data_IF_644600746543
#
_entry.id   IF_644600746543
#
_cell.length_a   1.000
_cell.length_b   1.000
_cell.length_c   1.000
_cell.angle_alpha   90.00
_cell.angle_beta   90.00
_cell.angle_gamma   90.00
#
_symmetry.space_group_name_H-M   'P 1'
#
loop_
_entity.id
_entity.type
_entity.pdbx_description
1 polymer ?
#
# COMPACT_ATOMS: atom_id res chain seq x y z
N UNK A 1 -16.38 13.35 7.23
CA UNK A 1 -15.30 13.32 6.74
C UNK A 1 -14.29 14.07 6.77
N UNK A 2 -13.34 14.37 6.00
CA UNK A 2 -12.16 15.47 6.27
C UNK A 2 -12.51 14.96 4.23
N UNK A 3 -13.10 16.11 3.98
CA UNK A 3 -13.08 16.17 2.60
C UNK A 3 -12.01 16.68 1.93
N UNK A 4 -12.01 17.00 0.34
CA UNK A 4 -10.59 16.51 -0.43
C UNK A 4 -9.56 18.09 -0.09
N UNK A 5 -10.37 18.92 0.72
CA UNK A 5 -8.83 19.80 1.48
C UNK A 5 -8.35 19.11 2.73
N UNK A 6 -8.97 17.98 3.46
CA UNK A 6 -7.98 17.59 4.54
C UNK A 6 -7.08 16.51 4.17
N UNK A 7 -7.21 16.05 2.78
CA UNK A 7 -6.49 15.17 2.39
C UNK A 7 -4.87 15.42 1.80
N UNK A 8 -5.39 16.87 1.07
CA UNK A 8 -4.26 17.65 0.49
C UNK A 8 -3.63 18.17 1.46
N UNK A 9 -4.27 18.45 2.38
CA UNK A 9 -2.84 18.88 3.86
C UNK A 9 -1.93 17.79 4.14
N UNK A 10 -2.53 16.63 4.77
CA UNK A 10 -1.30 15.25 4.99
C UNK A 10 -0.88 15.11 4.01
N UNK A 11 -0.56 14.92 2.95
CA UNK A 11 -0.50 14.94 1.62
C UNK A 11 0.98 15.91 1.32
N UNK A 12 1.17 17.65 1.52
CA UNK A 12 2.15 17.92 1.99
C UNK A 12 2.64 17.93 2.61
N UNK A 13 2.12 17.74 3.80
CA UNK A 13 3.21 17.42 5.47
C UNK A 13 3.79 16.19 5.00
N UNK A 14 3.36 15.04 4.22
CA UNK A 14 4.29 14.26 4.07
C UNK A 14 5.83 14.34 3.14
N UNK A 15 5.23 15.77 2.19
CA UNK A 15 6.10 15.94 1.12
C UNK A 15 7.18 16.74 1.68
N UNK A 16 6.69 17.29 2.83
CA UNK A 16 7.25 18.68 3.70
C UNK A 16 8.32 18.31 4.28
N UNK A 17 8.12 17.25 4.90
CA UNK A 17 9.16 16.19 5.93
C UNK A 17 10.47 15.58 5.72
N UNK A 18 10.16 15.38 3.95
CA UNK A 18 10.98 14.31 3.41
C UNK A 18 12.40 15.13 2.68
N UNK A 19 13.62 15.34 3.14
CA UNK A 19 14.61 16.43 2.21
C UNK A 19 15.26 15.08 1.28
N UNK A 20 14.42 15.02 0.41
CA UNK A 20 15.41 14.12 -0.78
C UNK A 20 14.66 14.68 -2.51
N UNK A 21 15.60 14.90 -3.22
CA UNK A 21 15.67 15.38 -4.49
C UNK A 21 14.29 15.21 -5.79
N UNK A 22 13.29 14.54 -5.16
CA UNK A 22 12.57 14.31 -6.30
C UNK A 22 11.04 14.78 -5.87
N UNK A 23 10.64 16.18 -4.81
CA UNK A 23 9.48 16.47 -4.48
C UNK A 23 8.81 17.12 -5.14
N UNK A 24 9.18 17.98 -6.00
CA UNK A 24 7.99 18.59 -7.20
C UNK A 24 7.15 18.04 -7.45
N UNK A 25 7.49 16.99 -8.66
CA UNK A 25 6.86 16.01 -9.28
C UNK A 25 5.92 15.06 -8.73
N UNK A 26 6.60 14.51 -7.28
CA UNK A 26 5.56 13.82 -6.55
C UNK A 26 4.55 14.62 -5.99
N UNK A 27 4.97 15.34 -5.44
CA UNK A 27 3.81 16.76 -5.22
C UNK A 27 2.95 16.96 -5.95
N UNK A 28 3.34 17.05 -7.41
CA UNK A 28 2.21 17.55 -8.18
C UNK A 28 1.07 16.54 -8.77
N UNK A 29 2.05 15.16 -9.16
CA UNK A 29 1.65 14.43 -9.55
C UNK A 29 0.50 13.56 -8.60
N UNK A 30 0.50 13.76 -7.10
CA UNK A 30 -0.27 13.18 -6.25
C UNK A 30 -1.58 14.13 -5.78
N UNK A 31 -1.26 15.45 -6.37
CA UNK A 31 -2.43 16.56 -6.54
C UNK A 31 -3.16 15.83 -7.83
N UNK A 32 -2.78 15.75 -8.77
CA UNK A 32 -3.16 15.12 -9.76
C UNK A 32 -3.91 13.59 -9.54
N UNK A 33 -3.22 12.83 -9.53
CA UNK A 33 -4.30 11.51 -9.09
C UNK A 33 -5.38 11.48 -8.00
N UNK A 34 -4.93 12.30 -7.09
CA UNK A 34 -6.42 12.70 -5.99
C UNK A 34 -7.19 12.92 -6.95
N UNK A 35 -7.21 13.51 -8.05
CA UNK A 35 -8.31 13.84 -8.85
C UNK A 35 -9.39 12.59 -9.97
N UNK A 36 -8.68 11.67 -9.83
CA UNK A 36 -8.99 10.69 -10.38
C UNK A 36 -9.73 9.88 -9.77
N UNK A 37 -10.80 8.83 -10.13
CA UNK A 37 -11.68 7.69 -9.85
C UNK A 37 -10.47 6.58 -10.33
N UNK A 38 -9.97 7.01 -11.07
CA UNK A 38 -9.44 5.99 -11.96
C UNK A 38 -8.72 5.32 -10.98
N UNK A 39 -8.94 4.04 -10.60
CA UNK A 39 -8.13 2.91 -9.54
C UNK A 39 -6.79 2.26 -10.50
N UNK A 40 -6.36 2.60 -11.96
CA UNK A 40 -5.29 2.20 -12.43
C UNK A 40 -4.22 3.03 -12.27
N UNK A 41 -4.39 4.36 -12.46
CA UNK A 41 -3.59 5.33 -11.82
C UNK A 41 -2.92 5.24 -10.87
N UNK A 42 -4.02 4.54 -10.08
CA UNK A 42 -3.68 5.05 -8.34
C UNK A 42 -2.85 3.48 -8.46
N UNK A 43 -3.17 2.55 -8.95
CA UNK A 43 -2.42 0.93 -8.84
C UNK A 43 -1.01 1.33 -9.08
N UNK A 44 -1.01 1.75 -10.48
CA UNK A 44 0.08 1.87 -11.33
C UNK A 44 1.13 2.66 -10.45
N UNK A 45 1.15 4.41 -9.68
CA UNK A 45 1.36 5.21 -9.04
C UNK A 45 2.19 4.15 -7.43
N UNK A 46 1.32 3.04 -6.88
CA UNK A 46 1.84 2.71 -5.63
C UNK A 46 2.49 2.06 -5.97
N UNK A 47 2.51 0.68 -7.14
CA UNK A 47 3.61 0.13 -7.49
C UNK A 47 5.44 1.40 -7.63
N UNK A 48 5.04 1.74 -8.34
CA UNK A 48 6.62 2.66 -8.66
C UNK A 48 6.60 3.77 -7.30
N UNK A 49 5.84 3.90 -6.56
CA UNK A 49 6.56 4.50 -5.25
C UNK A 49 6.30 3.33 -4.05
N UNK A 50 6.24 2.19 -4.54
CA UNK A 50 6.49 1.31 -3.19
C UNK A 50 8.43 0.77 -3.99
N UNK A 51 8.40 0.94 -4.93
CA UNK A 51 9.61 0.11 -5.72
C UNK A 51 10.43 1.55 -5.48
N UNK A 52 10.41 2.75 -5.19
CA UNK A 52 11.06 3.67 -5.38
C UNK A 52 11.09 4.51 -3.68
N UNK A 53 10.58 4.57 -2.51
CA UNK A 53 10.48 4.50 -1.50
C UNK A 53 8.56 3.61 -0.77
N UNK A 54 9.23 2.59 -0.61
CA UNK A 54 8.50 1.44 -0.05
C UNK A 54 7.97 2.25 1.58
N UNK A 55 8.79 3.17 2.63
CA UNK A 55 7.93 3.09 3.50
C UNK A 55 7.31 4.71 3.72
N UNK A 56 7.61 5.92 2.46
CA UNK A 56 7.12 6.64 2.28
C UNK A 56 5.39 6.36 1.64
N UNK A 57 5.73 5.33 0.33
CA UNK A 57 4.66 4.84 0.36
C UNK A 57 3.49 4.16 1.61
N UNK A 58 4.22 3.07 2.48
CA UNK A 58 3.42 3.03 3.35
C UNK A 58 2.79 4.21 4.51
N UNK A 59 3.42 5.13 4.49
CA UNK A 59 3.10 6.35 5.00
C UNK A 59 2.00 6.66 4.94
N UNK A 60 2.02 6.95 3.00
CA UNK A 60 1.04 7.77 2.29
C UNK A 60 -0.29 6.81 2.64
N UNK A 61 -0.61 5.50 2.34
CA UNK A 61 -1.76 4.55 2.46
C UNK A 61 -2.05 4.81 3.76
N UNK A 62 -1.17 4.94 4.91
CA UNK A 62 -2.24 5.06 6.32
C UNK A 62 -2.33 6.25 6.23
N UNK A 63 -2.46 7.40 5.63
CA UNK A 63 -3.19 8.52 5.18
C UNK A 63 -4.47 8.57 4.40
N UNK A 64 -4.58 7.32 3.79
CA UNK A 64 -5.89 7.54 2.42
C UNK A 64 -7.20 7.29 3.58
N UNK A 65 -8.47 8.03 3.15
CA UNK A 65 -9.67 7.55 4.12
C UNK A 65 -9.66 5.67 3.33
N UNK A 66 -10.83 5.23 4.37
CA UNK A 66 -11.47 3.80 3.38
C UNK A 66 -12.66 4.22 2.77
N UNK A 67 -11.61 2.89 1.45
CA UNK A 67 -12.67 2.89 0.47
C UNK A 67 -11.79 2.34 -0.71
N UNK A 68 -12.80 2.43 -1.90
CA UNK A 68 -12.37 2.11 -2.84
C UNK A 68 -10.68 2.32 -3.47
N UNK A 69 -10.48 3.64 -3.38
CA UNK A 69 -9.13 4.09 -3.66
C UNK A 69 -8.27 3.57 -2.95
N UNK A 70 -8.54 3.84 -1.14
CA UNK A 70 -7.59 2.92 -0.91
C UNK A 70 -6.99 1.50 -0.89
N UNK A 71 -8.27 0.55 -1.03
CA UNK A 71 -8.01 -0.44 -1.30
C UNK A 71 -7.52 -0.83 -2.74
N UNK A 72 -7.58 -0.54 -3.94
CA UNK A 72 -7.11 -0.50 -5.02
C UNK A 72 -5.24 -0.28 -4.61
N UNK A 73 -5.12 1.09 -4.56
CA UNK A 73 -3.51 1.46 -3.77
C UNK A 73 -3.18 0.46 -3.10
N UNK A 74 -4.01 -0.27 -1.83
CA UNK A 74 -3.30 -0.89 -0.85
C UNK A 74 -2.96 -2.71 -1.76
N UNK A 75 -3.79 -2.73 -2.43
CA UNK A 75 -4.04 -3.99 -3.65
C UNK A 75 -2.31 -4.05 -4.34
N UNK A 76 -2.21 -2.76 -5.10
CA UNK A 76 -0.81 -2.39 -5.32
C UNK A 76 0.13 -2.56 -4.65
N UNK A 77 0.18 -1.96 -3.36
CA UNK A 77 1.42 -2.00 -2.64
C UNK A 77 1.53 -3.38 -2.13
N UNK A 78 1.03 -4.31 -1.39
CA UNK A 78 1.06 -5.32 -1.26
C UNK A 78 1.62 -6.42 -2.26
N UNK A 79 1.60 -6.30 -3.50
CA UNK A 79 1.99 -7.36 -4.42
C UNK A 79 3.61 -6.85 -4.80
N UNK A 80 3.39 -5.54 -4.78
CA UNK A 80 5.44 -5.06 -4.52
C UNK A 80 5.70 -5.55 -3.04
N UNK A 81 5.17 -5.42 -2.29
CA UNK A 81 5.67 -5.20 -0.98
C UNK A 81 6.27 -6.69 -0.78
N UNK A 82 5.65 -7.37 -1.08
CA UNK A 82 5.91 -9.47 -0.94
C UNK A 82 6.79 -9.73 -1.25
N UNK A 83 7.83 -9.47 -1.83
CA UNK A 83 8.96 -9.22 -2.24
C UNK A 83 10.25 -8.41 -1.21
N UNK A 84 9.74 -7.64 -0.50
CA UNK A 84 10.67 -6.49 0.04
C UNK A 84 10.52 -7.20 1.49
N UNK A 85 9.13 -7.40 1.99
CA UNK A 85 8.73 -7.33 3.26
C UNK A 85 7.31 -8.12 2.97
N UNK A 86 7.43 -9.42 3.17
CA UNK A 86 6.36 -10.61 2.50
C UNK A 86 5.65 -9.80 4.00
N UNK A 87 5.76 -9.82 5.29
CA UNK A 87 4.89 -10.08 6.49
C UNK A 87 4.06 -8.89 6.77
N UNK A 88 4.74 -7.80 6.22
CA UNK A 88 4.29 -6.10 5.78
C UNK A 88 2.82 -6.47 4.92
N UNK A 89 3.63 -6.88 4.02
CA UNK A 89 2.51 -7.10 2.19
C UNK A 89 1.28 -8.02 2.48
N UNK A 90 1.72 -8.88 3.85
CA UNK A 90 0.05 -9.53 4.18
C UNK A 90 -0.42 -8.90 5.13
N UNK A 91 -0.24 -8.27 6.04
CA UNK A 91 -0.62 -7.09 6.74
C UNK A 91 -1.49 -6.03 6.22
N UNK A 92 -1.14 -5.66 5.29
CA UNK A 92 -1.56 -4.47 4.51
C UNK A 92 -2.47 -4.72 3.80
N UNK A 93 -2.34 -5.93 3.02
CA UNK A 93 -3.88 -6.52 2.49
C UNK A 93 -4.97 -7.00 3.49
N UNK A 94 -4.37 -7.26 4.59
CA UNK A 94 -6.02 -7.65 5.76
C UNK A 94 -6.29 -6.54 5.98
N UNK A 95 -5.79 -4.97 5.62
CA UNK A 95 -6.70 -3.66 5.85
C UNK A 95 -7.64 -3.35 4.70
N UNK A 96 -7.47 -3.97 3.87
CA UNK A 96 -8.68 -3.82 1.94
C UNK A 96 -9.66 -4.16 2.68
N UNK A 97 -10.82 -3.05 2.65
CA UNK A 97 -12.03 -3.06 2.83
C UNK A 97 -13.17 -3.68 2.64
N UNK A 98 -12.86 -3.90 1.07
CA UNK A 98 -13.26 -5.14 0.21
C UNK A 98 -13.42 -6.28 0.40
N UNK A 99 -13.84 -7.26 1.05
CA UNK A 99 -14.15 -8.94 1.19
C UNK A 99 -13.35 -9.40 0.00
N UNK A 100 -13.57 -9.26 -1.45
CA UNK A 100 -13.23 -9.85 -2.72
C UNK A 100 -11.56 -9.41 -3.07
N UNK A 101 -11.24 -8.11 -2.71
CA UNK A 101 -10.36 -7.46 -3.16
C UNK A 101 -9.39 -8.13 -1.79
N UNK A 102 -9.93 -8.12 -0.37
CA UNK A 102 -8.78 -8.30 0.76
C UNK A 102 -8.15 -9.71 0.05
N UNK A 103 -9.28 -10.54 -0.13
CA UNK A 103 -9.24 -11.97 -0.50
C UNK A 103 -7.89 -12.56 -1.30
N UNK A 104 -8.21 -11.48 -2.52
CA UNK A 104 -7.16 -11.66 -3.71
C UNK A 104 -5.63 -11.07 -3.56
N UNK A 105 -5.92 -10.10 -3.10
CA UNK A 105 -4.72 -9.05 -2.27
C UNK A 105 -4.04 -10.27 -1.49
N UNK A 106 -4.53 -11.00 -0.39
CA UNK A 106 -3.85 -11.90 0.36
C UNK A 106 -2.88 -13.18 -0.59
N UNK A 107 -4.13 -13.83 -1.13
CA UNK A 107 -3.34 -15.05 -1.90
C UNK A 107 -2.48 -14.68 -2.72
N UNK A 108 -2.71 -13.34 -3.58
CA UNK A 108 -1.25 -12.75 -4.39
C UNK A 108 0.11 -12.57 -3.44
N UNK A 109 0.16 -11.48 -2.07
CA UNK A 109 1.15 -11.22 -1.75
C UNK A 109 1.11 -12.87 -1.01
N UNK A 110 1.23 -13.49 -0.49
CA UNK A 110 1.07 -14.95 0.18
C UNK A 110 1.84 -15.86 -1.10
N UNK A 111 1.13 -15.89 -2.42
CA UNK A 111 1.64 -16.17 -3.45
C UNK A 111 3.41 -15.81 -3.87
N UNK A 112 3.47 -14.59 -4.01
CA UNK A 112 4.95 -14.20 -4.20
C UNK A 112 5.97 -14.10 -3.13
N UNK A 113 5.17 -13.74 -1.48
CA UNK A 113 6.54 -14.23 -0.55
C UNK A 113 6.72 -15.36 -0.52
N UNK A 114 5.68 -16.08 -1.10
CA UNK A 114 6.44 -17.99 -1.00
C UNK A 114 7.15 -18.27 -2.19
N UNK A 115 7.53 -17.79 -2.95
CA UNK A 115 7.92 -17.56 -4.33
C UNK A 115 9.47 -16.73 -3.96
N UNK A 116 9.86 -16.33 -3.58
CA UNK A 116 10.80 -15.19 -2.60
C UNK A 116 11.62 -16.16 -1.81
N UNK A 117 10.93 -15.73 -0.30
CA UNK A 117 11.27 -16.32 0.74
C UNK A 117 10.00 -17.56 1.21
N UNK A 118 10.08 -19.08 0.85
CA UNK A 118 9.06 -19.85 1.34
C UNK A 118 9.57 -20.23 2.92
N UNK A 119 10.45 -20.37 3.57
CA UNK A 119 11.10 -20.31 4.65
C UNK A 119 9.96 -19.68 5.93
N UNK A 120 10.09 -18.48 5.77
CA UNK A 120 9.92 -16.93 6.31
C UNK A 120 8.05 -17.22 6.48
N UNK A 121 7.59 -17.06 5.00
CA UNK A 121 6.37 -17.31 5.05
C UNK A 121 5.94 -18.61 5.47
N UNK A 122 6.17 -19.76 5.47
CA UNK A 122 5.47 -20.84 6.11
C UNK A 122 5.67 -20.81 7.78
N UNK A 123 6.70 -19.75 8.47
CA UNK A 123 6.98 -19.54 9.60
C UNK A 123 5.87 -18.86 9.98
N UNK A 124 5.82 -18.00 9.26
CA UNK A 124 4.69 -16.68 9.52
C UNK A 124 3.41 -17.33 9.99
N UNK A 125 3.11 -18.14 9.11
CA UNK A 125 1.31 -18.65 9.05
C UNK A 125 1.34 -19.56 10.17
N UNK A 126 2.36 -20.56 10.51
CA UNK A 126 2.58 -20.80 11.58
C UNK A 126 2.17 -20.28 12.93
N UNK A 127 2.76 -19.46 12.88
CA UNK A 127 2.99 -18.06 13.60
C UNK A 127 1.37 -17.06 13.75
N UNK A 128 0.61 -17.32 12.59
CA UNK A 128 -1.19 -16.89 12.61
C UNK A 128 -2.20 -17.67 13.18
N UNK A 129 -1.31 -19.02 12.81
CA UNK A 129 -2.35 -20.23 13.45
C UNK A 129 -2.08 -20.39 14.95
N UNK A 130 -1.40 -20.26 15.35
CA UNK A 130 -1.28 -20.26 16.77
C UNK A 130 -1.65 -19.54 17.58
N UNK A 131 -2.11 -18.15 17.29
CA UNK A 131 -2.47 -17.29 17.91
C UNK A 131 -4.14 -17.04 17.70
N UNK A 132 -4.50 -18.75 16.47
CA UNK A 132 -5.78 -18.47 16.92
C UNK A 132 -6.96 -19.51 17.54
N UNK A 133 -5.62 -20.31 18.31
CA UNK A 133 -6.56 -21.22 19.13
C UNK A 133 -6.74 -20.97 20.53
#
# INVERSE_FOLDING_TARGET
>A
GLGPTGLRAAAASIAATDIGAGTPAKAKWLLESLRSEDTRAIQEFTDQWTHADYKGAAQWLGSLPEGRQRDSAISSFASVAAKIDGASAVDWALTISDPAQRRSGLEAALQTWRESDPEAANSYLKGKESLQK
#
